data_IF_873417784796
#
_entry.id   IF_873417784796
#
_cell.length_a   1.000
_cell.length_b   1.000
_cell.length_c   1.000
_cell.angle_alpha   90.00
_cell.angle_beta   90.00
_cell.angle_gamma   90.00
#
_symmetry.space_group_name_H-M   'P 1'
#
loop_
_entity.id
_entity.type
_entity.pdbx_description
1 polymer ?
#
# COMPACT_ATOMS: atom_id res chain seq x y z
N UNK A 1 -24.33 16.93 4.51
CA UNK A 1 -23.55 16.64 2.90
C UNK A 1 -24.38 18.06 2.24
N UNK A 2 -23.76 18.78 1.32
CA UNK A 2 -23.72 19.51 0.05
C UNK A 2 -22.79 19.33 -0.64
N UNK A 3 -22.46 18.73 -1.57
CA UNK A 3 -21.57 18.64 -2.70
C UNK A 3 -21.94 19.92 -3.62
N UNK A 4 -21.45 21.17 -3.61
CA UNK A 4 -21.52 21.72 -4.59
C UNK A 4 -21.22 21.44 -5.93
N UNK A 5 -22.53 21.68 -6.80
CA UNK A 5 -22.20 21.57 -8.36
C UNK A 5 -21.51 21.49 -9.44
N UNK A 6 -20.20 20.46 -9.13
CA UNK A 6 -19.26 20.00 -10.04
C UNK A 6 -19.66 20.32 -11.53
N UNK A 7 -21.25 19.75 -11.84
CA UNK A 7 -21.59 19.81 -12.89
C UNK A 7 -22.25 21.23 -13.70
N UNK A 8 -22.43 22.36 -12.93
CA UNK A 8 -22.89 23.37 -13.52
C UNK A 8 -21.79 23.81 -14.23
N UNK A 9 -20.99 24.11 -13.20
CA UNK A 9 -19.18 24.76 -13.65
C UNK A 9 -18.42 24.35 -15.13
N UNK A 10 -19.01 22.94 -14.88
CA UNK A 10 -18.74 22.23 -16.41
C UNK A 10 -19.18 22.34 -17.57
N UNK A 11 -20.69 22.84 -17.83
CA UNK A 11 -21.72 22.94 -18.78
C UNK A 11 -21.30 24.71 -19.16
N UNK A 12 -20.98 25.67 -17.96
CA UNK A 12 -21.07 27.07 -18.49
C UNK A 12 -19.67 27.13 -19.25
N UNK A 13 -18.88 26.93 -19.33
CA UNK A 13 -17.31 26.85 -19.90
C UNK A 13 -17.06 26.17 -20.98
N UNK A 14 -18.00 24.83 -21.79
CA UNK A 14 -18.09 24.32 -23.02
C UNK A 14 -18.49 25.16 -24.16
N UNK A 15 -19.56 26.30 -23.36
CA UNK A 15 -20.16 27.17 -24.23
C UNK A 15 -19.35 28.63 -24.06
N UNK A 16 -18.82 29.29 -23.03
CA UNK A 16 -17.72 30.24 -22.93
C UNK A 16 -16.22 29.78 -23.82
N UNK A 17 -16.24 28.89 -24.25
CA UNK A 17 -14.63 28.70 -24.96
C UNK A 17 -15.18 29.22 -26.58
N UNK A 18 -16.14 29.37 -26.89
CA UNK A 18 -16.26 29.64 -28.69
C UNK A 18 -16.11 31.01 -28.11
N UNK A 19 -16.26 32.10 -27.15
CA UNK A 19 -15.73 33.74 -27.25
C UNK A 19 -15.00 33.99 -25.99
N UNK A 20 -13.73 34.95 -26.33
CA UNK A 20 -12.26 34.66 -25.45
C UNK A 20 -12.77 35.33 -24.17
N UNK A 21 -13.12 35.03 -23.03
CA UNK A 21 -13.74 35.30 -22.01
C UNK A 21 -13.13 34.65 -20.88
N UNK A 22 -11.38 34.78 -20.59
CA UNK A 22 -10.55 33.91 -19.55
C UNK A 22 -10.57 34.78 -18.48
N UNK A 23 -10.57 36.08 -18.62
CA UNK A 23 -10.51 36.86 -16.95
C UNK A 23 -11.23 36.78 -16.48
N UNK A 24 -12.31 37.07 -16.64
CA UNK A 24 -13.75 37.23 -15.83
C UNK A 24 -14.13 36.02 -14.83
N UNK A 25 -13.54 35.00 -15.59
CA UNK A 25 -14.33 33.13 -15.01
C UNK A 25 -13.25 32.93 -13.91
N UNK A 26 -11.67 33.69 -14.08
CA UNK A 26 -10.97 33.41 -12.44
C UNK A 26 -11.49 33.89 -11.55
N UNK A 27 -11.39 35.56 -11.65
CA UNK A 27 -12.44 36.20 -10.82
C UNK A 27 -13.52 35.79 -9.97
N UNK A 28 -14.30 35.59 -10.80
CA UNK A 28 -15.32 34.66 -9.87
C UNK A 28 -14.83 33.55 -9.02
N UNK A 29 -14.22 32.58 -9.55
CA UNK A 29 -13.67 31.41 -8.69
C UNK A 29 -13.12 31.61 -7.36
N UNK A 30 -12.12 32.73 -7.86
CA UNK A 30 -11.25 32.91 -6.66
C UNK A 30 -12.13 33.80 -5.43
N UNK A 31 -13.51 34.58 -5.28
CA UNK A 31 -14.38 34.70 -4.78
C UNK A 31 -15.42 33.93 -4.45
N UNK A 32 -15.94 32.42 -5.40
CA UNK A 32 -16.52 31.39 -4.48
C UNK A 32 -15.57 30.85 -3.24
N UNK A 33 -14.17 30.89 -4.17
CA UNK A 33 -13.07 29.70 -2.98
C UNK A 33 -13.00 31.19 -1.57
N UNK A 34 -13.30 32.23 -1.68
CA UNK A 34 -12.80 32.98 -0.65
C UNK A 34 -14.06 32.64 0.49
N UNK A 35 -15.69 32.70 -0.18
CA UNK A 35 -16.62 32.15 -0.16
C UNK A 35 -16.97 30.73 0.59
N UNK A 36 -16.21 29.77 0.38
CA UNK A 36 -15.82 28.45 0.66
C UNK A 36 -15.37 28.64 1.98
N UNK A 37 -14.00 29.35 2.29
CA UNK A 37 -13.05 29.36 3.27
C UNK A 37 -14.26 30.25 4.50
N UNK A 38 -14.41 30.95 3.91
CA UNK A 38 -15.15 31.88 4.98
C UNK A 38 -16.23 31.05 5.35
N UNK A 39 -17.04 29.90 4.32
CA UNK A 39 -17.99 29.43 5.61
C UNK A 39 -17.35 27.90 6.13
N UNK A 40 -15.85 27.78 6.42
CA UNK A 40 -15.24 26.68 7.05
C UNK A 40 -15.23 27.33 8.52
N UNK A 41 -14.35 28.69 8.28
CA UNK A 41 -14.67 29.55 9.53
C UNK A 41 -15.55 29.43 10.17
N UNK A 42 -16.85 29.97 9.43
CA UNK A 42 -17.92 29.97 10.42
C UNK A 42 -18.53 28.60 10.89
N UNK A 43 -18.41 27.79 10.14
CA UNK A 43 -18.83 26.35 10.60
C UNK A 43 -17.98 26.14 12.00
N UNK A 44 -16.46 26.44 11.94
CA UNK A 44 -15.60 25.55 12.85
C UNK A 44 -15.81 26.17 13.99
N UNK A 45 -15.58 28.00 14.13
CA UNK A 45 -16.06 28.30 14.80
C UNK A 45 -17.13 28.63 15.57
N UNK A 46 -18.22 28.21 15.23
CA UNK A 46 -19.56 28.35 15.75
C UNK A 46 -19.91 26.73 16.08
N UNK A 47 -18.85 25.92 16.11
CA UNK A 47 -19.56 24.59 16.60
C UNK A 47 -18.68 25.15 18.10
N UNK A 48 -19.87 24.61 19.22
CA UNK A 48 -19.85 24.79 20.53
C UNK A 48 -19.63 23.71 21.33
N UNK A 49 -19.96 22.70 21.09
CA UNK A 49 -18.80 21.54 22.01
C UNK A 49 -17.02 21.28 21.62
N UNK A 50 -16.92 19.83 22.20
CA UNK A 50 -15.54 19.45 21.87
C UNK A 50 -15.65 18.69 20.83
N UNK A 51 -14.51 18.77 20.03
CA UNK A 51 -14.54 17.53 18.81
C UNK A 51 -13.55 17.13 18.86
N UNK A 52 -13.71 15.66 18.94
CA UNK A 52 -13.05 14.39 18.99
C UNK A 52 -11.88 14.22 17.40
N UNK A 53 -12.59 14.50 16.52
CA UNK A 53 -12.10 14.32 15.10
C UNK A 53 -12.27 14.87 14.25
N UNK A 54 -11.50 15.85 13.53
CA UNK A 54 -11.82 16.79 12.32
C UNK A 54 -11.12 16.65 11.22
N UNK A 55 -11.75 16.63 10.17
CA UNK A 55 -11.22 16.56 8.71
C UNK A 55 -11.46 17.85 8.17
N UNK A 56 -10.59 18.31 7.27
CA UNK A 56 -10.84 20.15 6.93
C UNK A 56 -10.36 19.93 5.12
N UNK A 57 -11.22 19.66 4.18
CA UNK A 57 -10.58 19.67 3.24
C UNK A 57 -10.80 21.37 2.89
N UNK A 58 -9.44 21.67 2.06
CA UNK A 58 -9.54 22.85 1.91
C UNK A 58 -8.62 23.23 0.65
N UNK A 59 -7.98 25.04 0.22
CA UNK A 59 -7.66 25.14 -0.71
C UNK A 59 -6.58 25.80 -0.99
N UNK A 60 -5.17 25.84 -1.49
CA UNK A 60 -4.19 26.40 -1.44
C UNK A 60 -4.31 28.02 -0.38
N UNK A 61 -5.43 28.89 -1.38
CA UNK A 61 -5.40 30.27 -0.53
C UNK A 61 -5.54 30.09 0.89
N UNK A 62 -6.54 28.81 1.87
CA UNK A 62 -6.54 28.79 3.26
C UNK A 62 -4.90 28.76 3.90
N UNK A 63 -3.86 28.19 2.98
CA UNK A 63 -2.64 28.34 3.77
C UNK A 63 -1.69 29.69 3.26
N UNK A 64 -2.15 30.35 2.45
CA UNK A 64 -1.69 31.81 1.97
C UNK A 64 -2.27 32.79 2.87
N UNK A 65 -3.65 32.82 2.99
CA UNK A 65 -4.13 33.63 3.96
C UNK A 65 -4.37 33.37 5.73
N UNK A 66 -3.25 32.37 5.91
CA UNK A 66 -3.52 32.25 7.57
C UNK A 66 -4.81 31.44 7.85
N UNK A 67 -5.88 30.92 7.51
CA UNK A 67 -6.35 30.79 7.78
C UNK A 67 -6.29 28.65 8.39
N UNK A 68 -5.74 28.02 7.79
CA UNK A 68 -5.47 26.86 8.16
C UNK A 68 -4.57 27.10 9.22
N UNK A 69 -3.62 27.87 9.21
CA UNK A 69 -3.16 28.23 11.24
C UNK A 69 -3.86 28.77 12.31
N UNK A 70 -5.41 29.18 11.79
CA UNK A 70 -6.20 29.70 12.78
C UNK A 70 -6.95 28.47 12.89
N UNK A 71 -7.02 27.61 11.76
CA UNK A 71 -8.23 25.97 11.99
C UNK A 71 -7.38 25.54 13.02
N UNK A 72 -6.11 25.07 12.69
CA UNK A 72 -5.43 24.36 13.56
C UNK A 72 -5.26 24.91 15.08
N UNK A 73 -4.84 26.09 15.43
CA UNK A 73 -4.59 26.27 16.82
C UNK A 73 -5.93 26.75 17.70
N UNK A 74 -7.10 26.73 16.63
CA UNK A 74 -8.45 26.81 17.19
C UNK A 74 -8.91 25.22 17.68
N UNK A 75 -8.60 24.52 16.67
CA UNK A 75 -9.21 22.75 16.87
C UNK A 75 -8.27 22.50 18.40
N UNK A 76 -6.71 22.57 18.39
CA UNK A 76 -5.93 21.93 19.00
C UNK A 76 -6.15 23.04 20.57
N UNK A 77 -6.71 24.51 20.81
CA UNK A 77 -7.17 25.04 22.17
C UNK A 77 -8.15 25.21 22.28
N UNK A 78 -9.22 24.81 21.71
CA UNK A 78 -10.28 25.36 21.92
C UNK A 78 -11.17 23.82 21.87
N UNK A 79 -10.76 23.09 21.22
CA UNK A 79 -11.80 21.65 21.40
C UNK A 79 -11.38 20.45 22.02
N UNK A 80 -10.17 20.24 22.42
CA UNK A 80 -9.55 18.83 22.71
C UNK A 80 -9.36 18.02 21.50
N UNK A 81 -9.39 18.42 20.76
CA UNK A 81 -9.13 17.47 19.41
C UNK A 81 -8.56 15.93 19.68
N UNK A 82 -8.58 15.34 19.08
CA UNK A 82 -7.55 14.13 19.17
C UNK A 82 -6.96 13.61 17.93
N UNK A 83 -7.95 13.74 16.77
CA UNK A 83 -7.49 13.34 15.32
C UNK A 83 -7.85 14.87 14.25
N UNK A 84 -6.99 15.07 13.58
CA UNK A 84 -6.68 15.70 12.26
C UNK A 84 -6.65 15.43 11.56
N UNK A 85 -7.11 15.98 10.43
CA UNK A 85 -6.74 15.84 8.88
C UNK A 85 -7.10 16.75 8.21
N UNK A 86 -5.87 17.16 7.35
CA UNK A 86 -6.15 18.36 6.41
C UNK A 86 -5.54 17.93 5.00
N UNK A 87 -6.68 18.35 3.93
CA UNK A 87 -6.18 17.63 3.09
C UNK A 87 -6.43 18.85 1.61
N UNK A 88 -5.38 19.44 1.43
CA UNK A 88 -5.51 20.43 0.59
C UNK A 88 -6.12 19.85 -0.94
N UNK A 89 -7.02 20.51 -1.74
CA UNK A 89 -7.22 20.21 -3.27
C UNK A 89 -6.54 21.26 -3.93
N UNK A 90 -6.05 21.10 -5.05
CA UNK A 90 -6.17 22.09 -6.29
C UNK A 90 -6.75 22.04 -7.32
N UNK A 91 -7.21 22.86 -7.58
CA UNK A 91 -8.23 22.84 -8.98
C UNK A 91 -8.06 22.49 -10.58
N UNK A 92 -8.75 21.24 -10.52
CA UNK A 92 -8.83 20.73 -12.17
C UNK A 92 -8.70 21.56 -13.45
N UNK A 93 -8.33 23.09 -13.00
CA UNK A 93 -8.76 24.29 -14.64
C UNK A 93 -7.18 24.61 -14.89
N UNK A 94 -6.41 24.32 -14.12
CA UNK A 94 -4.60 24.66 -14.60
C UNK A 94 -4.05 23.57 -15.22
N UNK A 95 -3.98 23.44 -16.97
CA UNK A 95 -3.34 22.06 -17.70
C UNK A 95 -1.69 22.18 -17.12
N UNK A 96 -1.13 22.59 -16.55
CA UNK A 96 0.20 22.43 -16.35
C UNK A 96 0.04 21.03 -14.86
N UNK A 97 -0.30 19.75 -15.21
CA UNK A 97 -0.07 19.46 -13.49
C UNK A 97 1.07 18.48 -13.10
N UNK A 98 2.03 19.33 -13.23
CA UNK A 98 3.52 18.63 -13.28
C UNK A 98 4.13 19.14 -12.71
N UNK A 99 3.85 20.78 -12.15
CA UNK A 99 4.42 22.26 -11.77
C UNK A 99 4.16 22.94 -10.59
N UNK A 100 3.71 22.45 -10.24
CA UNK A 100 2.85 23.45 -8.63
C UNK A 100 2.91 22.60 -7.62
N UNK A 101 2.64 21.74 -7.32
CA UNK A 101 2.93 20.77 -6.12
C UNK A 101 4.06 21.18 -5.44
N UNK A 102 4.79 21.83 -5.98
CA UNK A 102 6.35 22.30 -5.53
C UNK A 102 5.91 23.73 -4.64
N UNK A 103 4.83 24.11 -4.83
CA UNK A 103 5.18 26.43 -4.57
C UNK A 103 4.22 26.18 -3.33
N UNK A 104 3.14 25.45 -2.96
CA UNK A 104 2.68 25.48 -2.02
C UNK A 104 3.62 25.52 -0.18
N UNK A 105 3.97 26.15 0.00
CA UNK A 105 4.83 26.13 1.50
C UNK A 105 3.55 25.89 2.42
N UNK A 106 3.60 25.23 3.57
CA UNK A 106 3.35 24.65 4.69
C UNK A 106 4.62 26.04 5.33
N UNK A 107 4.21 26.66 5.95
CA UNK A 107 4.57 27.84 7.04
C UNK A 107 3.71 28.00 8.09
N UNK A 108 4.05 27.10 9.27
CA UNK A 108 3.20 26.40 9.94
C UNK A 108 4.59 27.45 11.43
N UNK A 109 3.80 27.48 12.42
CA UNK A 109 4.39 28.06 14.19
C UNK A 109 5.32 26.74 13.98
N UNK A 110 6.54 26.69 15.18
CA UNK A 110 7.09 26.04 15.75
C UNK A 110 5.83 25.28 16.72
N UNK A 111 6.19 24.12 16.77
CA UNK A 111 5.18 22.98 17.79
C UNK A 111 3.48 23.52 17.22
N UNK A 112 2.80 23.88 16.83
CA UNK A 112 1.95 24.54 16.05
C UNK A 112 1.13 22.54 16.69
N UNK A 113 1.57 21.64 16.40
CA UNK A 113 0.64 20.28 16.19
C UNK A 113 0.96 19.59 17.76
N UNK A 114 2.04 20.50 18.69
CA UNK A 114 2.07 20.12 19.96
C UNK A 114 0.83 20.38 20.82
N UNK A 115 0.46 18.97 21.11
CA UNK A 115 -1.04 18.99 22.26
C UNK A 115 -0.86 18.11 23.23
N UNK A 116 -1.45 18.24 23.71
CA UNK A 116 -1.63 16.65 24.96
C UNK A 116 -3.15 15.50 24.49
N UNK A 117 -4.08 16.51 23.77
CA UNK A 117 -4.99 15.60 23.51
C UNK A 117 -5.08 15.32 22.17
N UNK A 118 -3.83 15.63 20.89
CA UNK A 118 -3.59 15.04 19.78
C UNK A 118 -3.07 14.08 19.48
N UNK A 119 -3.61 12.74 19.18
CA UNK A 119 -2.60 11.08 19.46
C UNK A 119 -2.85 10.81 17.25
N UNK A 120 -3.18 11.47 16.55
CA UNK A 120 -3.16 11.00 15.05
C UNK A 120 -3.71 12.83 14.46
N UNK A 121 -2.73 12.52 13.36
CA UNK A 121 -2.44 13.84 12.43
C UNK A 121 -2.34 12.63 10.74
N UNK A 122 -3.28 13.38 10.30
CA UNK A 122 -2.70 13.06 8.35
C UNK A 122 -3.15 14.54 7.83
N UNK A 123 -1.59 14.91 7.04
CA UNK A 123 -1.75 16.08 6.26
C UNK A 123 -1.68 15.38 4.89
N UNK A 124 -2.31 15.84 3.17
CA UNK A 124 -2.37 15.31 2.03
C UNK A 124 -2.04 16.34 1.29
N UNK A 125 -1.61 16.47 0.37
CA UNK A 125 -1.01 17.44 -0.45
C UNK A 125 -0.26 19.02 0.24
N UNK A 126 0.86 18.63 1.12
CA UNK A 126 1.60 19.72 1.50
C UNK A 126 3.01 19.84 1.14
N UNK A 127 3.65 20.40 0.68
CA UNK A 127 5.33 21.28 0.98
C UNK A 127 5.59 21.31 2.27
N UNK A 128 6.57 20.77 3.05
CA UNK A 128 7.38 21.01 4.31
C UNK A 128 8.87 21.14 4.04
N UNK A 129 9.26 22.41 4.38
CA UNK A 129 10.48 22.51 4.09
C UNK A 129 11.18 22.63 5.67
N UNK A 130 10.61 22.30 6.40
CA UNK A 130 11.08 21.79 8.39
C UNK A 130 10.19 21.64 9.01
N UNK A 131 10.84 20.30 10.09
CA UNK A 131 10.12 19.69 10.74
C UNK A 131 9.93 20.12 12.06
N UNK A 132 9.86 21.33 11.95
CA UNK A 132 9.45 22.69 12.98
C UNK A 132 7.85 22.97 13.51
N UNK A 133 7.13 21.84 12.39
CA UNK A 133 6.18 22.17 13.22
C UNK A 133 5.73 21.02 13.98
N UNK A 134 6.32 20.35 13.58
CA UNK A 134 6.15 18.82 15.17
C UNK A 134 6.78 19.05 16.26
N UNK A 135 7.98 20.30 16.78
CA UNK A 135 8.25 20.83 17.51
C UNK A 135 8.00 19.66 18.90
N UNK A 136 8.09 18.72 19.77
CA UNK A 136 7.27 18.34 20.88
C UNK A 136 6.02 18.10 20.93
N UNK A 137 6.16 17.30 19.54
CA UNK A 137 4.74 16.46 19.37
C UNK A 137 4.75 15.00 20.40
N UNK A 138 5.35 14.96 21.08
CA UNK A 138 5.53 13.93 22.33
C UNK A 138 3.91 12.87 21.97
N UNK A 139 2.85 13.42 22.44
CA UNK A 139 1.55 12.87 22.35
C UNK A 139 0.85 12.27 21.04
N UNK A 140 1.79 12.37 19.93
CA UNK A 140 1.34 11.71 18.65
C UNK A 140 1.76 10.51 18.39
N UNK A 141 0.54 9.41 17.88
CA UNK A 141 0.48 8.46 17.73
C UNK A 141 0.61 7.35 16.60
N UNK A 142 0.06 8.39 15.75
CA UNK A 142 -0.47 8.24 14.10
C UNK A 142 0.03 9.32 13.34
N UNK A 143 1.25 9.14 12.47
CA UNK A 143 0.94 10.45 11.31
C UNK A 143 1.43 9.48 10.15
N UNK A 144 0.36 10.23 9.34
CA UNK A 144 0.17 9.84 7.98
C UNK A 144 0.54 11.48 6.82
N UNK A 145 1.15 10.90 6.22
CA UNK A 145 1.80 11.73 5.48
C UNK A 145 1.39 11.71 4.24
N UNK A 146 0.30 12.16 2.75
CA UNK A 146 -0.07 11.57 1.72
C UNK A 146 0.27 12.73 1.13
N UNK A 147 1.22 12.27 -0.48
CA UNK A 147 1.34 13.07 -1.33
C UNK A 147 1.84 14.45 -0.73
N UNK A 148 2.81 14.30 -0.09
CA UNK A 148 3.48 15.43 0.35
C UNK A 148 5.21 15.31 -0.45
N UNK A 149 5.81 16.59 -0.44
CA UNK A 149 7.24 16.96 -1.27
C UNK A 149 8.10 17.64 0.62
N UNK A 150 9.13 16.50 0.79
CA UNK A 150 9.53 16.86 1.94
C UNK A 150 11.25 16.57 1.61
N UNK A 151 12.02 17.16 2.43
CA UNK A 151 13.42 16.61 2.60
C UNK A 151 13.39 15.02 3.25
N UNK A 152 14.80 14.80 3.44
CA UNK A 152 15.35 13.55 4.46
C UNK A 152 15.42 14.29 5.46
N UNK A 153 16.39 14.91 5.53
CA UNK A 153 16.14 15.64 7.06
C UNK A 153 15.05 16.33 7.89
N UNK A 154 14.04 17.08 6.99
CA UNK A 154 12.70 17.21 7.19
C UNK A 154 12.21 15.61 7.82
N UNK A 155 11.97 15.06 6.99
CA UNK A 155 11.17 13.25 7.63
C UNK A 155 11.75 13.06 9.00
N UNK A 156 13.53 12.90 9.14
CA UNK A 156 14.34 12.46 10.20
C UNK A 156 13.92 13.47 11.06
N UNK A 157 13.63 14.91 11.09
CA UNK A 157 13.44 15.27 12.17
C UNK A 157 12.13 15.51 12.87
N UNK A 158 11.12 14.89 11.83
CA UNK A 158 10.00 14.62 12.52
C UNK A 158 9.47 13.34 13.32
N UNK A 159 10.25 12.55 12.65
CA UNK A 159 10.15 10.87 13.36
C UNK A 159 10.83 11.04 14.51
N UNK A 160 12.28 11.95 14.57
CA UNK A 160 12.55 11.94 16.04
C UNK A 160 11.72 13.42 16.97
N UNK A 161 10.73 13.99 16.67
CA UNK A 161 10.22 14.82 17.20
C UNK A 161 9.43 14.26 17.66
N UNK A 162 8.01 13.02 17.09
CA UNK A 162 7.10 12.14 17.30
C UNK A 162 7.41 11.24 18.26
N UNK A 163 8.22 11.06 19.72
CA UNK A 163 8.43 10.16 20.68
C UNK A 163 7.65 9.06 21.04
N UNK A 164 6.55 8.99 20.63
CA UNK A 164 5.20 8.13 21.24
C UNK A 164 4.57 7.74 20.15
N UNK A 165 5.65 7.77 18.56
CA UNK A 165 4.70 7.30 17.31
C UNK A 165 4.55 6.12 17.37
N UNK A 166 3.52 5.40 17.01
CA UNK A 166 3.02 3.99 16.99
C UNK A 166 2.86 3.66 15.71
N UNK A 167 2.19 4.54 14.63
CA UNK A 167 2.01 4.32 13.68
C UNK A 167 2.30 5.29 12.33
N UNK A 168 3.05 4.47 11.46
CA UNK A 168 3.51 6.14 10.27
C UNK A 168 3.14 5.72 9.03
N UNK A 169 2.47 5.96 8.51
CA UNK A 169 2.24 5.79 7.07
C UNK A 169 3.08 7.09 6.08
N UNK A 170 3.32 6.65 5.35
CA UNK A 170 4.28 7.66 3.69
C UNK A 170 3.27 6.93 2.81
N UNK A 171 2.94 7.70 1.74
CA UNK A 171 1.84 7.33 0.88
C UNK A 171 2.61 8.76 -0.53
N UNK A 172 2.92 8.30 -1.65
CA UNK A 172 3.32 8.90 -2.68
C UNK A 172 3.87 9.83 -2.53
N UNK A 173 4.80 10.12 -1.37
CA UNK A 173 5.63 11.55 -1.05
C UNK A 173 7.23 11.67 -1.87
N UNK A 174 7.51 12.61 -2.00
CA UNK A 174 9.12 13.08 -2.59
C UNK A 174 9.42 14.04 -2.32
N UNK A 175 10.59 14.01 -2.34
CA UNK A 175 11.78 14.73 -2.45
C UNK A 175 12.77 14.56 -1.50
N UNK A 176 13.03 13.00 -0.62
CA UNK A 176 13.71 12.62 -0.31
C UNK A 176 14.43 11.26 -0.75
N UNK A 177 15.61 11.04 -0.04
CA UNK A 177 16.09 9.59 -1.01
C UNK A 177 16.30 8.70 0.05
N UNK A 178 15.88 8.53 1.17
CA UNK A 178 16.05 7.86 2.39
C UNK A 178 14.93 7.26 3.24
N UNK A 179 14.56 6.24 4.03
CA UNK A 179 13.31 6.26 4.47
C UNK A 179 14.06 5.57 5.47
N UNK A 180 14.33 6.28 6.99
CA UNK A 180 15.23 5.53 8.46
C UNK A 180 14.30 5.50 9.43
N UNK A 181 13.64 4.24 9.55
CA UNK A 181 12.94 4.34 10.71
C UNK A 181 13.40 3.33 12.37
N UNK A 182 14.15 3.98 12.79
CA UNK A 182 14.84 3.23 14.25
C UNK A 182 13.82 3.82 15.42
N UNK A 183 13.23 2.84 15.72
CA UNK A 183 11.80 3.07 16.77
C UNK A 183 11.75 2.31 17.89
N UNK A 184 11.54 2.25 19.21
CA UNK A 184 11.12 1.11 20.12
C UNK A 184 9.86 1.35 20.30
N UNK A 185 8.87 2.29 19.43
CA UNK A 185 7.86 2.63 19.76
C UNK A 185 6.16 2.50 18.81
N UNK A 186 7.11 2.22 17.18
CA UNK A 186 6.54 2.03 16.23
C UNK A 186 6.06 1.12 15.85
N UNK A 187 4.70 0.59 15.82
CA UNK A 187 4.03 -0.72 16.19
C UNK A 187 3.44 -0.83 14.38
N UNK A 188 3.55 0.33 13.39
CA UNK A 188 2.65 -0.42 12.34
C UNK A 188 3.43 0.72 11.48
N UNK A 189 4.39 0.10 10.16
CA UNK A 189 4.53 1.62 8.95
C UNK A 189 3.40 0.54 7.75
N UNK A 190 4.04 1.91 6.93
CA UNK A 190 3.07 1.28 5.58
C UNK A 190 3.45 2.78 4.88
N UNK A 191 4.33 1.91 3.66
CA UNK A 191 5.31 2.65 2.85
C UNK A 191 4.46 2.07 1.37
N UNK A 192 3.89 3.29 0.93
CA UNK A 192 3.41 3.48 -0.24
C UNK A 192 3.98 4.31 -1.64
N UNK A 193 3.74 3.41 -2.58
CA UNK A 193 4.34 4.77 -3.73
C UNK A 193 5.20 5.37 -3.97
N UNK A 194 6.43 5.27 -3.35
CA UNK A 194 7.60 5.85 -2.77
C UNK A 194 8.81 5.08 -3.85
N UNK A 195 9.24 6.75 -3.94
CA UNK A 195 10.76 5.74 -4.65
C UNK A 195 12.19 6.95 -3.89
N UNK A 196 13.15 5.88 -3.14
CA UNK A 196 13.80 5.62 -2.76
C UNK A 196 15.40 4.91 -2.86
N UNK A 197 16.72 5.76 -2.44
CA UNK A 197 17.48 4.75 -2.96
C UNK A 197 17.96 3.86 -1.47
N UNK A 198 16.93 4.11 -0.25
CA UNK A 198 17.71 3.26 0.96
C UNK A 198 16.65 3.37 1.59
N UNK A 199 15.88 2.27 2.72
CA UNK A 199 15.17 2.37 3.34
C UNK A 199 15.18 0.84 4.48
N UNK A 200 15.62 1.69 5.98
CA UNK A 200 16.15 0.98 6.97
C UNK A 200 15.12 1.17 7.74
N UNK A 201 14.53 0.00 8.43
CA UNK A 201 13.37 -0.28 9.57
C UNK A 201 13.89 -0.64 9.84
N UNK A 202 14.68 -0.26 11.34
CA UNK A 202 14.92 -1.17 12.75
C UNK A 202 14.22 -0.89 14.05
N UNK A 203 13.34 -1.67 13.87
CA UNK A 203 12.42 -1.35 15.23
C UNK A 203 11.66 -2.75 15.93
N UNK A 204 11.89 -2.74 17.42
CA UNK A 204 11.95 -4.51 17.99
C UNK A 204 10.36 -4.35 18.31
N UNK A 205 9.51 -3.39 18.06
CA UNK A 205 7.88 -3.26 18.03
C UNK A 205 7.25 -3.48 17.10
N UNK A 206 7.58 -3.90 15.69
CA UNK A 206 7.26 -3.29 14.40
C UNK A 206 6.35 -5.07 14.30
N UNK A 207 5.26 -4.63 14.63
CA UNK A 207 4.39 -6.31 14.10
C UNK A 207 3.29 -5.86 13.01
N UNK A 208 2.77 -4.26 12.44
CA UNK A 208 2.80 -4.76 11.17
C UNK A 208 3.39 -4.07 10.18
N UNK A 209 3.77 -4.53 9.01
CA UNK A 209 4.69 -3.81 7.69
C UNK A 209 4.05 -4.30 6.81
N UNK A 210 3.13 -2.77 5.69
CA UNK A 210 2.78 -2.71 4.55
C UNK A 210 3.62 -2.15 3.45
N UNK A 211 4.27 -2.60 2.26
CA UNK A 211 5.07 -1.91 1.38
C UNK A 211 4.10 -2.07 -0.01
N UNK A 212 3.73 -1.10 -0.66
CA UNK A 212 3.14 -1.39 -1.80
C UNK A 212 3.82 -0.42 -2.94
N UNK A 213 3.87 -0.63 -4.01
CA UNK A 213 4.72 0.02 -5.10
C UNK A 213 5.48 0.68 -4.58
N UNK A 214 7.09 0.20 -4.51
CA UNK A 214 8.02 0.87 -3.80
C UNK A 214 8.86 0.60 -5.24
N UNK A 215 9.97 1.84 -5.08
CA UNK A 215 10.92 1.67 -6.33
C UNK A 215 12.51 1.87 -5.46
N UNK A 216 13.21 0.99 -4.88
CA UNK A 216 14.20 0.70 -4.44
C UNK A 216 14.70 -0.18 -4.31
N UNK A 217 16.71 -0.03 -4.72
CA UNK A 217 17.41 -1.41 -4.99
C UNK A 217 17.13 -2.41 -3.61
N UNK A 218 16.90 -3.47 -3.90
CA UNK A 218 16.45 -4.73 -2.84
C UNK A 218 17.27 -4.63 -2.02
N UNK A 219 18.86 -4.61 -2.36
CA UNK A 219 20.00 -4.44 -1.41
C UNK A 219 19.88 -3.73 -0.25
N UNK A 220 19.25 -2.54 -0.66
CA UNK A 220 19.36 -1.19 0.14
C UNK A 220 18.22 -1.27 0.89
N UNK A 221 16.95 -1.91 1.26
CA UNK A 221 16.06 -2.37 1.67
C UNK A 221 16.44 -3.24 2.97
N UNK A 222 16.39 -2.64 3.62
CA UNK A 222 17.10 -3.53 5.27
C UNK A 222 16.23 -3.31 6.43
N UNK A 223 15.26 -4.81 6.73
CA UNK A 223 14.08 -4.56 8.13
C UNK A 223 14.73 -5.43 8.81
N UNK A 224 14.59 -5.02 10.33
CA UNK A 224 14.86 -5.67 11.33
C UNK A 224 13.95 -5.28 12.07
N UNK A 225 12.85 -6.15 12.18
CA UNK A 225 11.66 -6.50 12.77
C UNK A 225 11.24 -7.84 13.66
N UNK A 226 11.46 -7.78 14.56
CA UNK A 226 11.62 -9.86 15.38
C UNK A 226 10.26 -10.55 15.45
N UNK A 227 9.80 -8.71 15.94
CA UNK A 227 7.73 -9.40 16.39
C UNK A 227 6.65 -9.07 15.15
N UNK A 228 7.40 -9.17 13.89
CA UNK A 228 6.85 -8.88 12.88
C UNK A 228 5.97 -10.09 12.51
N UNK A 229 4.27 -9.77 12.99
CA UNK A 229 3.55 -10.66 12.55
C UNK A 229 2.75 -10.55 11.34
N UNK A 230 2.27 -9.22 10.54
CA UNK A 230 1.73 -9.01 9.49
C UNK A 230 2.80 -8.48 8.62
N UNK A 231 2.68 -9.16 7.46
CA UNK A 231 3.78 -8.28 6.37
C UNK A 231 2.47 -8.31 4.92
N UNK A 232 2.81 -7.17 4.44
CA UNK A 232 2.03 -7.30 2.94
C UNK A 232 2.75 -6.12 2.37
N UNK A 233 3.00 -6.95 1.01
CA UNK A 233 3.87 -6.34 -0.02
C UNK A 233 3.22 -6.55 -1.68
N UNK A 234 3.10 -5.45 -1.70
CA UNK A 234 2.05 -5.34 -3.17
C UNK A 234 2.90 -4.29 -4.40
N UNK A 235 2.66 -4.69 -5.67
CA UNK A 235 3.34 -3.96 -6.58
C UNK A 235 2.18 -3.79 -7.46
N UNK A 236 1.81 -2.87 -8.02
CA UNK A 236 0.93 -2.30 -8.78
C UNK A 236 1.62 -1.94 -10.53
N UNK A 237 1.66 -2.34 -11.39
CA UNK A 237 2.38 -2.26 -12.93
C UNK A 237 1.61 -0.96 -13.16
N UNK A 238 0.27 -1.08 -12.51
CA UNK A 238 -0.76 0.27 -13.47
C UNK A 238 -0.10 1.77 -12.81
N UNK A 239 0.68 2.49 -13.19
CA UNK A 239 1.08 3.32 -12.60
C UNK A 239 -0.24 4.98 -13.11
N UNK A 240 -1.19 4.52 -12.03
CA UNK A 240 -2.42 5.30 -12.17
C UNK A 240 -2.65 6.16 -11.15
N UNK A 241 -1.78 6.73 -10.88
CA UNK A 241 -1.41 8.42 -10.16
C UNK A 241 -1.56 9.27 -10.78
N UNK A 242 -1.47 11.15 -9.83
CA UNK A 242 -1.70 11.72 -10.82
C UNK A 242 -0.25 12.26 -10.62
N UNK A 243 0.86 11.96 -10.32
CA UNK A 243 2.12 12.03 -10.16
C UNK A 243 2.70 11.17 -11.43
N UNK A 244 3.24 10.79 -12.48
CA UNK A 244 4.66 10.31 -12.85
C UNK A 244 5.74 9.97 -11.47
N UNK A 245 5.91 8.63 -11.21
CA UNK A 245 6.82 8.34 -10.25
C UNK A 245 8.45 9.17 -10.90
N UNK A 246 9.06 9.24 -10.32
CA UNK A 246 10.48 9.76 -10.53
C UNK A 246 10.71 8.89 -11.16
N UNK A 247 11.98 8.85 -12.37
CA UNK A 247 12.49 7.86 -13.58
C UNK A 247 13.79 7.24 -12.82
N UNK A 248 13.98 7.44 -11.57
CA UNK A 248 15.33 7.43 -10.90
C UNK A 248 15.43 5.56 -10.43
N UNK A 249 13.97 4.79 -10.21
CA UNK A 249 14.51 3.68 -9.89
C UNK A 249 13.84 2.84 -10.85
N UNK A 250 13.42 1.52 -10.78
CA UNK A 250 12.16 0.31 -11.53
C UNK A 250 11.59 0.22 -10.37
N UNK A 251 10.09 -0.06 -10.15
CA UNK A 251 9.35 -0.87 -9.22
C UNK A 251 10.12 -2.12 -9.23
N UNK A 252 10.33 -2.18 -7.67
CA UNK A 252 10.94 -3.53 -7.29
C UNK A 252 9.61 -5.04 -7.11
N UNK A 253 10.13 -5.61 -7.65
CA UNK A 253 8.89 -6.84 -7.61
C UNK A 253 9.02 -7.38 -6.11
N UNK A 254 7.68 -7.65 -5.60
CA UNK A 254 7.92 -8.27 -4.42
C UNK A 254 8.72 -9.82 -3.96
N UNK A 255 8.79 -10.31 -5.17
CA UNK A 255 8.89 -11.88 -5.42
C UNK A 255 10.91 -11.18 -4.75
N UNK A 256 11.58 -10.61 -5.58
CA UNK A 256 12.55 -10.16 -4.83
C UNK A 256 12.81 -9.29 -3.43
N UNK A 257 11.94 -8.83 -3.08
CA UNK A 257 11.58 -8.28 -1.19
C UNK A 257 12.34 -9.59 -0.75
N UNK A 258 10.92 -10.45 -1.19
CA UNK A 258 11.29 -11.39 -0.17
C UNK A 258 12.45 -12.37 -0.49
N UNK A 259 13.21 -12.65 -1.60
CA UNK A 259 14.25 -13.29 -1.77
C UNK A 259 15.40 -12.65 -1.04
N UNK A 260 15.31 -11.28 -1.35
CA UNK A 260 15.84 -10.46 0.13
C UNK A 260 15.95 -10.52 1.61
N UNK A 261 14.80 -10.74 1.79
CA UNK A 261 14.55 -10.95 3.32
C UNK A 261 14.59 -12.69 4.02
N UNK A 262 14.62 -13.11 2.86
CA UNK A 262 14.52 -14.55 3.68
C UNK A 262 15.62 -15.18 3.69
N UNK A 263 16.97 -14.65 3.23
CA UNK A 263 18.39 -14.39 3.55
C UNK A 263 18.87 -15.69 1.98
N UNK A 264 18.30 -16.11 0.98
CA UNK A 264 18.23 -16.91 0.09
C UNK A 264 19.58 -15.88 -0.29
N UNK A 265 20.07 -14.95 -0.59
CA UNK A 265 20.95 -14.29 -1.00
C UNK A 265 22.14 -13.85 -0.32
N UNK A 266 22.83 -14.77 0.65
CA UNK A 266 24.19 -15.26 0.81
C UNK A 266 25.10 -15.10 -0.41
N UNK A 267 25.17 -14.47 -1.23
CA UNK A 267 26.35 -13.93 -2.17
C UNK A 267 27.60 -13.81 -1.15
N UNK A 268 27.94 -14.58 -1.09
CA UNK A 268 29.36 -13.85 -0.23
C UNK A 268 30.47 -13.16 -1.00
N UNK A 269 30.26 -11.64 -0.25
CA UNK A 269 30.86 -10.44 -0.80
C UNK A 269 30.39 -9.36 -1.09
N UNK A 270 29.16 -8.91 -0.05
CA UNK A 270 30.00 -7.06 0.44
C UNK A 270 29.27 -6.54 1.82
N UNK A 271 29.90 -6.12 2.65
CA UNK A 271 30.27 -5.19 3.41
C UNK A 271 28.63 -5.30 4.29
N UNK A 272 28.53 -6.64 4.82
CA UNK A 272 27.46 -6.34 5.69
C UNK A 272 27.71 -5.39 7.07
N UNK A 273 26.91 -5.11 7.18
CA UNK A 273 27.07 -3.86 8.79
C UNK A 273 26.28 -5.44 9.85
N UNK A 274 26.61 -5.46 10.93
CA UNK A 274 27.31 -6.55 11.69
C UNK A 274 25.43 -6.48 12.50
N UNK A 275 24.28 -7.02 11.78
CA UNK A 275 23.10 -7.27 12.38
C UNK A 275 23.50 -9.07 12.74
N UNK A 276 24.15 -8.70 14.01
CA UNK A 276 24.55 -10.32 14.89
C UNK A 276 23.30 -11.20 15.14
N UNK A 277 21.68 -11.37 14.20
CA UNK A 277 20.15 -11.64 14.08
C UNK A 277 20.26 -12.24 13.33
N UNK A 278 20.37 -13.70 13.76
CA UNK A 278 19.90 -14.96 12.48
C UNK A 278 18.66 -15.27 12.67
N UNK A 279 17.70 -14.27 13.22
CA UNK A 279 16.63 -14.34 13.50
C UNK A 279 15.14 -13.75 11.92
N UNK A 280 14.94 -14.65 11.27
CA UNK A 280 14.37 -14.44 9.89
C UNK A 280 13.03 -13.57 10.29
N UNK A 281 13.27 -12.19 9.62
CA UNK A 281 11.87 -11.16 9.04
C UNK A 281 10.50 -12.64 9.36
N UNK A 282 10.32 -14.02 8.87
CA UNK A 282 9.13 -14.30 8.58
C UNK A 282 9.00 -15.73 9.57
N UNK A 283 9.72 -15.48 10.89
CA UNK A 283 9.92 -16.92 11.58
C UNK A 283 8.65 -16.75 12.84
N UNK A 284 8.08 -15.10 13.25
CA UNK A 284 6.80 -15.10 14.03
C UNK A 284 5.40 -14.25 13.05
N UNK A 285 5.74 -14.78 11.87
CA UNK A 285 4.49 -14.00 10.89
C UNK A 285 3.19 -14.97 11.33
N UNK A 286 2.11 -14.07 11.77
CA UNK A 286 1.15 -14.61 11.42
C UNK A 286 0.04 -14.47 10.09
N UNK A 287 0.28 -13.29 9.48
CA UNK A 287 -0.21 -13.13 8.03
C UNK A 287 0.88 -12.69 6.88
N UNK A 288 0.69 -13.38 6.20
CA UNK A 288 1.85 -13.01 4.65
C UNK A 288 0.46 -12.58 3.86
N UNK A 289 0.38 -11.49 2.96
CA UNK A 289 -0.35 -10.74 1.89
C UNK A 289 0.72 -10.36 1.04
N UNK A 290 1.00 -11.00 -0.13
CA UNK A 290 1.81 -10.75 -1.38
C UNK A 290 1.56 -10.89 -2.62
N UNK A 291 1.63 -9.75 -4.02
CA UNK A 291 1.96 -10.12 -5.27
C UNK A 291 2.40 -10.95 -5.65
N UNK A 292 2.39 -12.28 -6.37
CA UNK A 292 3.71 -13.19 -6.77
C UNK A 292 2.41 -13.89 -8.15
N UNK A 293 3.68 -14.24 -8.64
CA UNK A 293 3.12 -14.76 -10.09
C UNK A 293 3.10 -16.20 -9.65
N UNK A 294 1.88 -16.82 -9.69
CA UNK A 294 2.19 -18.73 -9.38
C UNK A 294 2.59 -19.40 -10.61
N UNK A 295 2.96 -18.25 -11.54
CA UNK A 295 3.24 -19.26 -13.33
C UNK A 295 4.48 -19.08 -13.72
N UNK A 296 5.57 -18.01 -12.65
CA UNK A 296 6.91 -17.81 -12.53
C UNK A 296 7.70 -19.16 -11.77
N UNK A 297 8.29 -19.93 -12.61
CA UNK A 297 8.89 -20.64 -11.23
C UNK A 297 10.01 -20.32 -10.63
N UNK A 298 10.58 -18.97 -10.52
CA UNK A 298 11.72 -18.67 -9.49
C UNK A 298 10.98 -18.07 -8.34
N UNK A 299 9.37 -17.48 -8.67
CA UNK A 299 8.69 -16.88 -7.32
C UNK A 299 7.98 -17.97 -6.96
N UNK A 300 8.11 -18.74 -7.18
CA UNK A 300 7.14 -20.23 -6.66
C UNK A 300 8.18 -21.05 -5.72
N UNK A 301 9.47 -20.55 -6.12
CA UNK A 301 10.39 -21.71 -5.43
C UNK A 301 10.92 -20.47 -4.60
N UNK A 302 10.85 -19.17 -4.49
CA UNK A 302 11.20 -18.33 -3.30
C UNK A 302 9.85 -18.24 -2.28
N UNK A 303 8.36 -18.39 -2.57
CA UNK A 303 7.81 -18.83 -1.85
C UNK A 303 7.55 -19.69 -1.04
N UNK A 304 8.09 -20.76 -1.72
CA UNK A 304 8.30 -22.36 -1.10
C UNK A 304 9.34 -22.15 -0.12
N UNK A 305 10.12 -21.61 -0.22
CA UNK A 305 11.21 -21.23 0.70
C UNK A 305 10.78 -20.29 2.01
N UNK A 306 10.05 -19.25 1.60
CA UNK A 306 9.22 -18.24 2.66
C UNK A 306 7.91 -18.88 3.64
N UNK A 307 7.35 -19.73 2.85
CA UNK A 307 6.74 -20.95 3.46
C UNK A 307 7.12 -21.96 4.36
N UNK A 308 8.43 -22.64 4.25
CA UNK A 308 8.84 -23.54 4.95
C UNK A 308 9.67 -22.40 6.20
N UNK A 309 9.90 -21.49 6.14
CA UNK A 309 10.47 -20.25 7.52
C UNK A 309 9.54 -19.92 8.07
N UNK A 310 8.44 -19.46 7.48
CA UNK A 310 7.03 -19.43 8.32
C UNK A 310 6.31 -20.19 8.86
N UNK A 311 6.76 -20.58 10.08
CA UNK A 311 5.77 -21.81 10.81
C UNK A 311 4.73 -21.87 11.36
N UNK A 312 4.66 -20.20 12.21
CA UNK A 312 3.45 -19.90 12.57
C UNK A 312 2.26 -19.13 11.49
N UNK A 313 2.38 -19.06 10.29
CA UNK A 313 1.52 -18.56 9.55
C UNK A 313 0.34 -19.00 9.68
N UNK A 314 -1.00 -18.07 9.67
CA UNK A 314 -2.50 -18.43 10.00
C UNK A 314 -3.34 -18.32 8.90
N UNK A 315 -2.32 -16.97 8.06
CA UNK A 315 -3.61 -16.29 6.70
C UNK A 315 -2.30 -16.38 5.80
N UNK A 316 -2.63 -16.92 4.46
CA UNK A 316 -2.14 -16.20 3.49
C UNK A 316 -2.84 -16.14 2.22
N UNK A 317 -2.44 -14.79 2.06
CA UNK A 317 -3.15 -13.98 0.96
C UNK A 317 -2.08 -13.80 -0.67
N UNK A 318 -2.30 -14.30 -1.73
CA UNK A 318 -1.38 -14.18 -2.90
C UNK A 318 -2.38 -13.61 -4.23
N UNK A 319 -1.69 -12.46 -4.06
CA UNK A 319 -2.40 -11.90 -5.10
C UNK A 319 -1.90 -12.16 -7.15
N UNK A 320 -2.27 -12.34 -7.85
CA UNK A 320 -1.52 -13.24 -9.18
C UNK A 320 -1.71 -11.70 -9.95
N UNK A 321 -0.54 -11.24 -10.23
CA UNK A 321 -0.50 -9.96 -10.95
C UNK A 321 -1.19 -10.26 -12.61
N UNK A 322 -2.14 -9.62 -12.92
CA UNK A 322 -2.68 -9.23 -14.52
C UNK A 322 -1.17 -9.34 -15.60
N UNK A 323 -0.80 -9.68 -16.25
CA UNK A 323 0.25 -10.15 -16.91
C UNK A 323 -0.13 -8.76 -18.31
N UNK A 324 -0.19 -7.17 -18.31
CA UNK A 324 -0.34 -6.40 -18.66
C UNK A 324 1.54 -6.72 -19.67
N UNK A 325 1.34 -6.65 -21.03
CA UNK A 325 2.85 -6.36 -21.66
C UNK A 325 3.72 -5.47 -21.83
N UNK A 326 3.48 -4.75 -20.86
CA UNK A 326 4.38 -3.38 -20.84
C UNK A 326 5.49 -3.76 -19.26
N UNK A 327 5.36 -4.52 -18.92
CA UNK A 327 7.19 -5.40 -17.91
C UNK A 327 7.79 -5.64 -19.13
N UNK A 328 8.21 -4.55 -20.21
CA UNK A 328 9.27 -4.68 -21.14
C UNK A 328 10.35 -3.77 -20.25
N UNK A 329 10.62 -3.45 -19.17
CA UNK A 329 11.28 -2.71 -19.03
C UNK A 329 12.27 -3.85 -17.94
N UNK A 330 13.78 -4.13 -18.52
CA UNK A 330 15.12 -4.81 -18.04
C UNK A 330 14.85 -5.64 -17.28
N UNK A 331 14.21 -6.55 -16.91
CA UNK A 331 15.27 -7.97 -16.23
C UNK A 331 16.34 -7.76 -17.01
N UNK A 332 17.68 -7.55 -16.46
CA UNK A 332 18.83 -8.59 -16.78
C UNK A 332 18.68 -9.21 -17.83
N UNK A 333 19.18 -9.63 -18.38
CA UNK A 333 19.41 -11.10 -19.85
C UNK A 333 19.73 -12.34 -18.30
N UNK A 334 18.89 -12.30 -17.14
CA UNK A 334 18.86 -13.72 -16.12
C UNK A 334 17.36 -14.19 -16.05
N UNK A 335 16.83 -13.20 -16.25
CA UNK A 335 15.22 -13.54 -16.05
C UNK A 335 14.19 -14.13 -17.15
N UNK A 336 14.63 -15.10 -18.01
CA UNK A 336 14.62 -16.40 -18.47
C UNK A 336 15.26 -17.56 -18.94
N UNK A 337 15.95 -17.75 -17.72
CA UNK A 337 16.84 -18.83 -17.96
C UNK A 337 15.73 -20.14 -17.78
N UNK A 338 15.36 -20.58 -18.44
CA UNK A 338 14.38 -22.48 -18.23
C UNK A 338 14.71 -22.73 -17.44
N UNK A 339 14.89 -22.38 -15.79
CA UNK A 339 15.51 -23.58 -14.46
C UNK A 339 14.57 -24.61 -14.75
N UNK A 340 14.95 -25.34 -15.60
CA UNK A 340 14.59 -26.68 -15.73
C UNK A 340 14.70 -27.12 -14.36
N UNK A 341 14.04 -27.41 -13.82
CA UNK A 341 13.72 -28.80 -12.78
C UNK A 341 14.28 -29.79 -13.28
N UNK A 342 15.06 -30.80 -12.14
CA UNK A 342 15.30 -32.20 -12.26
C UNK A 342 14.19 -32.80 -12.15
N UNK A 343 13.31 -32.64 -12.53
CA UNK A 343 11.76 -33.48 -12.22
C UNK A 343 10.42 -32.71 -12.71
N UNK A 344 9.59 -33.15 -13.33
CA UNK A 344 8.86 -32.62 -13.81
C UNK A 344 7.93 -31.32 -12.58
N UNK A 345 7.17 -29.98 -13.15
CA UNK A 345 6.84 -29.10 -12.47
C UNK A 345 5.48 -29.78 -11.52
N UNK A 346 5.27 -30.81 -11.81
CA UNK A 346 4.06 -31.52 -11.23
C UNK A 346 4.29 -32.02 -9.97
N UNK A 347 5.52 -32.60 -9.37
CA UNK A 347 6.77 -33.05 -8.98
C UNK A 347 7.37 -32.17 -7.84
N UNK A 348 7.11 -30.31 -8.23
CA UNK A 348 7.93 -29.86 -7.29
C UNK A 348 7.28 -29.40 -5.81
N UNK A 349 5.96 -29.48 -5.70
CA UNK A 349 5.42 -29.59 -4.33
C UNK A 349 5.37 -30.66 -3.55
N UNK A 350 5.61 -32.61 -4.29
CA UNK A 350 5.50 -33.47 -3.47
C UNK A 350 7.38 -33.75 -3.56
N UNK A 351 8.54 -32.98 -3.95
CA UNK A 351 9.38 -33.46 -3.49
C UNK A 351 10.15 -32.87 -2.80
N UNK A 352 9.37 -31.52 -2.19
CA UNK A 352 10.15 -30.40 -1.38
C UNK A 352 9.75 -31.07 0.22
N UNK A 353 10.29 -30.65 1.17
CA UNK A 353 9.75 -30.67 2.55
C UNK A 353 8.78 -30.39 2.87
N UNK A 354 7.91 -30.69 3.81
CA UNK A 354 6.21 -30.58 4.29
C UNK A 354 6.70 -29.38 5.29
N UNK A 355 6.21 -28.32 4.55
CA UNK A 355 6.36 -26.45 5.39
C UNK A 355 5.33 -27.12 6.43
N UNK A 356 6.11 -26.62 7.68
CA UNK A 356 5.18 -26.69 9.26
C UNK A 356 4.11 -26.00 9.50
N UNK A 357 3.96 -24.86 9.00
CA UNK A 357 2.77 -23.71 8.58
C UNK A 357 1.45 -24.32 7.69
N UNK A 358 1.82 -25.36 6.52
CA UNK A 358 0.91 -25.20 5.97
C UNK A 358 0.06 -26.78 6.63
N UNK A 359 0.88 -27.61 7.33
CA UNK A 359 0.49 -28.62 8.32
C UNK A 359 -0.66 -28.35 9.22
N UNK A 360 0.06 -27.54 9.86
CA UNK A 360 0.02 -27.34 11.91
C UNK A 360 -1.20 -26.03 11.66
N UNK A 361 -0.71 -24.65 11.27
CA UNK A 361 -1.10 -23.45 11.54
C UNK A 361 -1.71 -22.68 10.59
N UNK A 362 -1.80 -22.84 9.04
CA UNK A 362 -2.64 -22.13 8.26
C UNK A 362 -4.18 -22.78 8.16
N UNK A 363 -4.60 -21.81 8.44
CA UNK A 363 -6.36 -21.44 8.76
C UNK A 363 -7.05 -20.61 7.50
N UNK A 364 -6.79 -19.99 6.64
CA UNK A 364 -7.53 -18.94 5.78
C UNK A 364 -5.84 -18.59 4.71
N UNK A 365 -6.61 -19.30 3.06
CA UNK A 365 -5.87 -18.77 1.85
C UNK A 365 -6.62 -17.88 1.46
N UNK A 366 -6.02 -17.30 0.64
CA UNK A 366 -6.78 -16.79 -0.37
C UNK A 366 -5.85 -16.28 -1.63
N UNK A 367 -6.55 -16.65 -3.05
CA UNK A 367 -5.80 -16.72 -4.19
C UNK A 367 -6.25 -16.31 -5.14
N UNK A 368 -6.26 -14.96 -5.39
CA UNK A 368 -6.51 -13.67 -6.37
C UNK A 368 -5.88 -13.43 -7.88
N UNK A 369 -6.21 -13.42 -8.86
CA UNK A 369 -6.18 -13.57 -10.21
C UNK A 369 -6.26 -14.52 -10.64
N UNK A 370 -6.58 -15.98 -10.11
CA UNK A 370 -6.38 -17.03 -10.56
C UNK A 370 -6.64 -17.63 -12.13
N UNK A 371 -6.21 -17.54 -13.11
CA UNK A 371 -6.08 -18.40 -14.52
C UNK A 371 -5.95 -19.93 -14.97
N UNK A 372 -5.75 -20.71 -13.99
CA UNK A 372 -5.99 -22.01 -13.91
C UNK A 372 -4.95 -22.90 -15.12
N UNK A 373 -3.97 -22.09 -15.28
CA UNK A 373 -2.57 -22.82 -15.39
C UNK A 373 -1.91 -23.75 -14.67
N UNK A 374 -1.28 -24.40 -15.35
CA UNK A 374 -0.48 -26.39 -13.92
C UNK A 374 0.06 -26.00 -12.95
N UNK A 375 0.87 -24.84 -13.03
CA UNK A 375 1.43 -24.39 -11.50
C UNK A 375 0.54 -24.12 -10.23
N UNK A 376 -0.45 -23.27 -10.75
CA UNK A 376 -1.23 -22.39 -9.30
C UNK A 376 -2.06 -23.94 -9.23
N UNK A 377 -2.82 -24.60 -10.48
CA UNK A 377 -3.22 -26.22 -9.95
C UNK A 377 -2.25 -26.63 -8.88
N UNK A 378 -1.11 -27.11 -9.10
CA UNK A 378 -0.68 -28.24 -8.24
C UNK A 378 -0.13 -27.20 -6.98
N UNK A 379 0.18 -25.68 -6.96
CA UNK A 379 -0.07 -24.87 -5.72
C UNK A 379 -1.58 -25.46 -4.86
N UNK A 380 -2.48 -25.15 -5.82
CA UNK A 380 -3.87 -25.48 -4.89
C UNK A 380 -3.71 -27.07 -4.45
N UNK A 381 -3.90 -28.42 -5.26
CA UNK A 381 -4.03 -29.22 -4.93
C UNK A 381 -2.61 -30.00 -3.43
N UNK A 382 -1.43 -29.02 -3.84
CA UNK A 382 -0.49 -29.31 -2.36
C UNK A 382 -1.24 -28.76 -0.96
N UNK A 383 -1.67 -27.61 -1.54
CA UNK A 383 -2.67 -27.30 -0.06
C UNK A 383 -3.79 -27.75 0.03
N UNK A 384 -4.73 -28.46 -0.69
CA UNK A 384 -5.96 -29.00 -0.37
C UNK A 384 -5.37 -30.59 0.34
N UNK A 385 -4.73 -31.23 -0.35
CA UNK A 385 -3.74 -32.57 0.35
C UNK A 385 -2.80 -32.49 1.33
N UNK A 386 -2.37 -31.51 1.87
CA UNK A 386 -1.66 -31.39 2.99
C UNK A 386 -2.18 -30.41 4.01
N UNK A 387 -3.10 -29.42 3.91
CA UNK A 387 -3.59 -28.29 5.08
C UNK A 387 -4.33 -29.08 5.55
N UNK A 388 -3.58 -29.45 7.17
CA UNK A 388 -5.00 -30.24 7.92
C UNK A 388 -5.52 -29.46 8.81
N UNK A 389 -5.22 -27.97 8.87
CA UNK A 389 -6.11 -27.77 9.97
C UNK A 389 -7.05 -26.30 8.86
N UNK A 390 -6.53 -26.39 7.89
CA UNK A 390 -7.22 -24.99 6.80
C UNK A 390 -8.76 -25.13 7.16
N UNK A 391 -9.31 -23.98 7.37
CA UNK A 391 -10.81 -23.72 7.63
C UNK A 391 -11.64 -23.17 6.59
N UNK A 392 -10.57 -22.26 5.72
CA UNK A 392 -11.03 -21.52 4.83
C UNK A 392 -10.49 -21.85 3.38
N UNK A 393 -10.20 -21.48 2.21
CA UNK A 393 -9.71 -21.35 1.28
C UNK A 393 -10.45 -20.80 -0.17
N UNK A 394 -10.06 -19.11 -0.48
CA UNK A 394 -10.94 -18.59 -1.17
C UNK A 394 -10.14 -18.75 -2.87
N UNK A 395 -10.61 -19.10 -4.50
CA UNK A 395 -9.55 -18.78 -5.38
C UNK A 395 -10.63 -17.69 -5.84
N UNK A 396 -10.56 -16.70 -6.43
CA UNK A 396 -10.70 -15.48 -7.35
C UNK A 396 -9.98 -15.88 -8.35
N UNK A 397 -10.75 -15.96 -9.86
CA UNK A 397 -10.38 -16.05 -10.57
C UNK A 397 -10.33 -14.88 -11.66
N UNK A 398 -9.25 -14.61 -12.19
CA UNK A 398 -9.35 -13.84 -13.42
C UNK A 398 -9.97 -13.80 -14.27
N UNK A 399 -10.36 -12.81 -15.79
CA UNK A 399 -10.90 -12.89 -16.35
C UNK A 399 -10.43 -13.61 -17.42
N UNK A 400 -9.28 -13.89 -18.05
CA UNK A 400 -8.60 -14.62 -18.74
C UNK A 400 -8.14 -15.78 -18.38
N UNK A 401 -9.10 -16.76 -17.38
CA UNK A 401 -8.79 -18.05 -17.05
C UNK A 401 -9.93 -19.12 -18.13
N UNK A 402 -8.96 -19.88 -18.45
CA UNK A 402 -9.42 -20.84 -19.21
C UNK A 402 -10.72 -21.62 -18.68
N UNK A 403 -11.60 -22.18 -20.45
CA UNK A 403 -12.53 -23.39 -19.52
C UNK A 403 -11.57 -24.68 -18.52
N UNK A 404 -10.51 -24.91 -19.56
CA UNK A 404 -9.59 -26.23 -18.68
C UNK A 404 -9.20 -25.83 -17.32
N UNK A 405 -8.58 -24.65 -17.24
CA UNK A 405 -8.41 -24.42 -15.85
C UNK A 405 -9.34 -24.48 -14.81
N UNK A 406 -10.26 -23.86 -14.89
CA UNK A 406 -11.90 -23.83 -14.48
C UNK A 406 -12.43 -25.00 -13.91
N UNK A 407 -12.35 -25.93 -15.41
CA UNK A 407 -12.78 -27.19 -14.76
C UNK A 407 -11.92 -28.31 -13.99
N UNK A 408 -10.42 -28.09 -14.69
CA UNK A 408 -9.69 -28.40 -13.82
C UNK A 408 -9.34 -28.27 -12.21
N UNK A 409 -9.74 -27.17 -12.00
CA UNK A 409 -9.82 -26.66 -10.58
C UNK A 409 -10.79 -26.82 -9.88
N UNK A 410 -12.14 -27.31 -10.66
CA UNK A 410 -13.37 -28.16 -9.93
C UNK A 410 -12.90 -30.00 -9.39
N UNK A 411 -12.07 -30.03 -10.28
CA UNK A 411 -11.85 -31.50 -10.29
C UNK A 411 -10.78 -31.70 -9.18
N UNK A 412 -10.08 -30.97 -8.65
CA UNK A 412 -8.99 -30.49 -7.91
C UNK A 412 -9.90 -30.59 -6.21
N UNK A 413 -11.80 -29.84 -6.37
CA UNK A 413 -12.04 -29.81 -5.12
C UNK A 413 -12.91 -31.40 -4.75
N UNK A 414 -12.95 -32.55 -5.79
CA UNK A 414 -12.90 -34.06 -5.34
C UNK A 414 -11.92 -35.06 -4.99
N UNK A 415 -10.57 -34.09 -4.62
CA UNK A 415 -9.33 -34.58 -3.69
C UNK A 415 -9.61 -34.94 -2.23
N UNK A 416 -9.12 -36.19 -1.73
CA UNK A 416 -9.30 -36.14 -0.16
C UNK A 416 -8.72 -35.17 0.45
N UNK A 417 -9.19 -34.27 1.85
CA UNK A 417 -8.99 -33.16 1.88
C UNK A 417 -8.71 -33.28 3.14
N UNK A 418 -7.01 -33.08 3.22
CA UNK A 418 -6.35 -32.76 4.77
C UNK A 418 -7.42 -32.38 5.94
N UNK A 419 -7.80 -31.27 5.53
CA UNK A 419 -8.79 -30.62 6.83
C UNK A 419 -10.61 -31.10 6.33
N UNK A 420 -11.38 -31.69 7.26
CA UNK A 420 -12.15 -31.83 6.94
C UNK A 420 -13.20 -31.01 6.72
N UNK A 421 -13.00 -30.12 7.56
CA UNK A 421 -14.03 -28.78 7.65
C UNK A 421 -13.86 -27.97 7.11
N UNK A 422 -12.66 -27.57 5.83
CA UNK A 422 -12.39 -26.59 4.93
C UNK A 422 -13.14 -26.09 4.06
N UNK A 423 -13.58 -24.83 4.09
CA UNK A 423 -14.98 -24.79 2.98
C UNK A 423 -14.15 -23.70 2.27
N UNK A 424 -14.28 -24.54 0.88
CA UNK A 424 -13.25 -23.93 -0.19
C UNK A 424 -14.55 -22.99 -0.80
N UNK A 425 -14.55 -21.70 -1.53
CA UNK A 425 -15.37 -20.72 -1.99
C UNK A 425 -14.76 -20.07 -2.95
N UNK A 426 -14.90 -20.67 -4.86
CA UNK A 426 -14.75 -20.06 -5.60
C UNK A 426 -15.99 -18.78 -6.51
N UNK A 427 -14.70 -17.86 -6.60
CA UNK A 427 -15.41 -16.30 -7.48
C UNK A 427 -15.06 -16.23 -8.87
N UNK A 428 -16.29 -16.11 -9.76
CA UNK A 428 -15.66 -15.91 -10.98
C UNK A 428 -14.91 -14.78 -11.18
N UNK A 429 -14.59 -14.47 -12.21
CA UNK A 429 -14.10 -13.22 -12.66
C UNK A 429 -14.67 -11.80 -12.52
N UNK A 430 -13.85 -10.57 -12.35
CA UNK A 430 -14.83 -9.84 -11.76
C UNK A 430 -15.50 -8.87 -12.61
N UNK A 431 -15.30 -8.89 -14.11
CA UNK A 431 -16.43 -8.54 -15.37
C UNK A 431 -17.57 -9.76 -15.31
N UNK A 432 -17.34 -11.11 -14.85
CA UNK A 432 -18.26 -11.62 -15.00
C UNK A 432 -19.46 -11.00 -13.58
N UNK A 433 -18.82 -11.16 -12.63
CA UNK A 433 -19.59 -10.78 -11.48
C UNK A 433 -20.56 -9.39 -11.47
N UNK A 434 -19.60 -8.32 -12.02
CA UNK A 434 -20.46 -6.79 -12.32
C UNK A 434 -21.37 -7.10 -13.61
N UNK A 435 -21.66 -7.77 -14.20
CA UNK A 435 -22.36 -7.80 -15.36
C UNK A 435 -23.27 -8.80 -14.88
N UNK A 436 -23.67 -9.39 -14.06
CA UNK A 436 -24.76 -10.84 -13.67
C UNK A 436 -24.68 -10.78 -12.04
N UNK A 437 -25.21 -9.42 -11.77
CA UNK A 437 -25.77 -9.89 -9.99
C UNK A 437 -26.31 -11.34 -9.87
N UNK A 438 -25.39 -11.90 -9.30
CA UNK A 438 -25.55 -13.17 -8.45
C UNK A 438 -25.98 -14.38 -9.68
N UNK A 439 -25.24 -14.49 -10.35
CA UNK A 439 -24.70 -15.17 -11.26
C UNK A 439 -23.65 -16.79 -10.43
N UNK A 440 -24.39 -17.95 -10.75
CA UNK A 440 -23.14 -19.09 -10.14
C UNK A 440 -21.90 -19.58 -10.79
N UNK A 441 -21.09 -19.98 -10.26
CA UNK A 441 -19.85 -20.21 -10.56
C UNK A 441 -19.90 -21.15 -11.94
N UNK A 442 -20.94 -22.08 -11.84
CA UNK A 442 -21.32 -22.82 -13.25
C UNK A 442 -21.01 -22.14 -14.29
N UNK A 443 -22.09 -21.41 -14.00
CA UNK A 443 -22.78 -20.30 -15.18
C UNK A 443 -21.63 -19.59 -15.88
N UNK A 444 -20.95 -19.19 -15.20
CA UNK A 444 -19.24 -18.44 -15.40
C UNK A 444 -18.65 -19.48 -16.47
N UNK A 445 -18.63 -20.70 -16.06
CA UNK A 445 -17.48 -21.37 -16.38
C UNK A 445 -18.09 -22.08 -18.28
N UNK A 446 -19.19 -21.83 -18.29
CA UNK A 446 -20.14 -21.90 -19.73
C UNK A 446 -20.21 -21.06 -20.27
N UNK A 447 -19.76 -19.37 -19.79
CA UNK A 447 -19.25 -18.57 -20.31
C UNK A 447 -17.44 -18.07 -21.18
N UNK A 448 -17.23 -19.34 -20.48
CA UNK A 448 -15.48 -19.25 -20.70
C UNK A 448 -15.21 -19.90 -22.08
N UNK A 449 -14.03 -19.38 -22.45
CA UNK A 449 -13.98 -19.86 -24.30
C UNK A 449 -13.25 -21.28 -24.05
#
# INVERSE_FOLDING_TARGET
MMKPSKRILYQEKKNSHRHGIDNCLNHDVEKELFHAIVMIDKVLFSHRCNLTSCKIIHFPDSCKYGHLKNWIEFLVSEKGIQEIAFTCEEFPFQQNFMGRFSDLKLSLPSGIFSCTTLHALELTHYKLETDSSFDHCHNLRTLKLKLLFLTTETLDGIISSCASLEHLSLSFCTGFDRVWIVSENVKTVELEYLDVHEICLSTMSLGVLVLDTLKCPPKDLIINAPKLTVFCAYCNGKEEGPYHFHKDHEPVKVAEILEHCSGLLRLGNDRSYHLNDDSSLFENLWTLSIDLDLNNIREVLILAIVLRVCTQLKQLEINIPEIDSEWKGATSDHGTQNLSLPYPESMLWDKRELCDCITHSLNVVSINGFNGKERQLEFVRHLITKATVMKRMTICFDDSCSREGAEATLKLLLLPRSSINVSIVLKAGPEFVSTRNGANFETWISTLK
#
